data_IF_430305021326
#
_entry.id   IF_430305021326
#
_cell.length_a   1.000
_cell.length_b   1.000
_cell.length_c   1.000
_cell.angle_alpha   90.00
_cell.angle_beta   90.00
_cell.angle_gamma   90.00
#
_symmetry.space_group_name_H-M   'P 1'
#
loop_
_entity.id
_entity.type
_entity.pdbx_description
1 polymer ?
#
# COMPACT_ATOMS: atom_id res chain seq x y z
N UNK A 1 -14.81 -0.41 -25.70
CA UNK A 1 -13.98 -1.76 -24.97
C UNK A 1 -13.47 -1.18 -24.20
N UNK A 2 -12.74 0.14 -24.61
CA UNK A 2 -11.77 1.12 -23.52
C UNK A 2 -12.36 1.46 -21.88
N UNK A 3 -13.50 2.11 -22.72
CA UNK A 3 -14.06 2.46 -21.13
C UNK A 3 -15.06 1.74 -20.53
N UNK A 4 -15.53 0.68 -20.75
CA UNK A 4 -15.79 -0.90 -20.03
C UNK A 4 -14.62 -1.71 -19.84
N UNK A 5 -13.08 -1.54 -19.71
CA UNK A 5 -12.47 -2.13 -19.34
C UNK A 5 -12.13 -1.37 -18.09
N UNK A 6 -12.06 -0.10 -18.27
CA UNK A 6 -11.86 0.79 -17.73
C UNK A 6 -12.45 0.69 -16.11
N UNK A 7 -13.71 0.97 -16.36
CA UNK A 7 -14.68 0.70 -14.91
C UNK A 7 -14.31 -0.92 -14.46
N UNK A 8 -14.35 -1.42 -15.37
CA UNK A 8 -13.81 -3.36 -14.66
C UNK A 8 -12.71 -3.39 -13.51
N UNK A 9 -11.85 -2.61 -14.39
CA UNK A 9 -10.17 -2.51 -13.80
C UNK A 9 -10.10 -1.35 -12.26
N UNK A 10 -11.11 -0.54 -12.49
CA UNK A 10 -11.26 0.69 -11.08
C UNK A 10 -11.93 0.08 -10.24
N UNK A 11 -13.11 -0.69 -10.70
CA UNK A 11 -13.78 -1.15 -10.14
C UNK A 11 -12.79 -2.62 -9.15
N UNK A 12 -12.52 -3.21 -9.65
CA UNK A 12 -11.51 -4.15 -9.61
C UNK A 12 -10.74 -3.59 -7.85
N UNK A 13 -9.82 -2.63 -8.84
CA UNK A 13 -8.77 -2.16 -7.55
C UNK A 13 -9.27 -1.26 -6.56
N UNK A 14 -10.56 -0.89 -6.73
CA UNK A 14 -11.14 -0.70 -5.24
C UNK A 14 -11.38 -2.01 -4.36
N UNK A 15 -11.96 -3.16 -5.35
CA UNK A 15 -12.23 -4.24 -4.33
C UNK A 15 -10.29 -5.16 -3.43
N UNK A 16 -9.41 -4.90 -4.60
CA UNK A 16 -8.10 -5.16 -3.83
C UNK A 16 -7.85 -4.08 -2.85
N UNK A 17 -8.25 -2.73 -2.82
CA UNK A 17 -8.02 -2.31 -1.86
C UNK A 17 -8.30 -2.56 -0.20
N UNK A 18 -9.39 -2.77 -0.20
CA UNK A 18 -10.24 -3.98 0.87
C UNK A 18 -9.37 -5.02 1.10
N UNK A 19 -9.19 -5.89 -0.04
CA UNK A 19 -8.46 -6.90 0.41
C UNK A 19 -7.41 -7.02 0.71
N UNK A 20 -6.41 -5.88 0.47
CA UNK A 20 -5.15 -5.88 1.24
C UNK A 20 -4.91 -5.47 1.83
N UNK A 21 -6.11 -4.29 2.68
CA UNK A 21 -5.80 -3.51 4.04
C UNK A 21 -6.38 -4.59 4.79
N UNK A 22 -7.19 -5.73 4.61
CA UNK A 22 -7.54 -7.12 5.33
C UNK A 22 -6.65 -7.53 5.58
N UNK A 23 -5.82 -8.45 4.44
CA UNK A 23 -4.66 -9.19 4.84
C UNK A 23 -3.94 -8.33 5.43
N UNK A 24 -3.58 -6.72 5.54
CA UNK A 24 -2.37 -6.13 6.21
C UNK A 24 -2.97 -6.21 7.39
N UNK A 25 -3.95 -5.85 8.10
CA UNK A 25 -4.01 -5.78 9.42
C UNK A 25 -5.00 -7.02 10.15
N UNK A 26 -5.01 -7.82 9.38
CA UNK A 26 -5.35 -9.27 9.93
C UNK A 26 -6.86 -9.08 10.83
N UNK A 27 -7.64 -8.41 10.10
CA UNK A 27 -9.18 -8.70 10.27
C UNK A 27 -10.01 -9.37 9.74
N UNK A 28 -11.03 -9.57 10.60
CA UNK A 28 -12.04 -10.28 10.03
C UNK A 28 -13.61 -9.04 9.39
N UNK A 29 -14.05 -8.94 8.07
CA UNK A 29 -15.10 -8.29 7.80
C UNK A 29 -16.57 -8.97 8.23
N UNK A 30 -17.54 -8.05 8.59
CA UNK A 30 -18.63 -8.35 9.10
C UNK A 30 -19.22 -8.63 7.74
N UNK A 31 -20.73 -9.77 7.86
CA UNK A 31 -21.12 -9.13 6.64
C UNK A 31 -22.29 -7.91 6.47
N UNK A 32 -22.27 -6.94 7.04
CA UNK A 32 -22.51 -5.94 6.78
C UNK A 32 -21.80 -5.10 6.18
N UNK A 33 -20.63 -5.60 6.75
CA UNK A 33 -19.45 -4.85 6.04
C UNK A 33 -18.85 -5.32 5.10
N UNK A 34 -18.81 -6.38 4.41
CA UNK A 34 -19.24 -7.06 3.07
C UNK A 34 -19.79 -5.85 1.95
N UNK A 35 -20.88 -5.90 2.20
CA UNK A 35 -22.07 -5.33 1.58
C UNK A 35 -21.72 -3.53 1.45
N UNK A 36 -21.25 -2.87 2.72
CA UNK A 36 -20.87 -1.40 2.33
C UNK A 36 -19.52 -1.45 1.66
N UNK A 37 -18.48 -2.39 1.52
CA UNK A 37 -17.65 -2.54 0.45
C UNK A 37 -17.79 -2.82 -1.01
N UNK A 38 -18.94 -3.51 -1.19
CA UNK A 38 -19.59 -3.85 -2.28
C UNK A 38 -20.10 -2.84 -2.75
N UNK A 39 -20.74 -1.80 -2.05
CA UNK A 39 -21.48 -0.30 -2.42
C UNK A 39 -20.23 0.33 -2.75
N UNK A 40 -19.41 0.31 -1.97
CA UNK A 40 -18.26 1.45 -2.53
C UNK A 40 -17.30 1.20 -3.73
N UNK A 41 -17.41 -0.48 -4.13
CA UNK A 41 -16.86 -0.46 -5.40
C UNK A 41 -17.24 -0.91 -6.39
N UNK A 42 -19.12 -0.51 -6.41
CA UNK A 42 -19.52 -0.14 -7.26
C UNK A 42 -19.73 1.56 -7.30
N UNK A 43 -19.71 1.96 -6.84
CA UNK A 43 -19.60 3.35 -6.98
C UNK A 43 -18.33 3.75 -7.66
N UNK A 44 -17.25 3.36 -7.19
CA UNK A 44 -15.82 3.79 -7.34
C UNK A 44 -15.56 3.57 -9.12
N UNK A 45 -16.37 2.47 -9.96
CA UNK A 45 -16.64 2.40 -11.05
C UNK A 45 -17.44 3.64 -11.65
N UNK A 46 -18.49 3.74 -11.50
CA UNK A 46 -19.04 4.94 -11.67
C UNK A 46 -18.47 6.07 -11.59
N UNK A 47 -17.92 6.82 -10.50
CA UNK A 47 -17.18 8.21 -10.46
C UNK A 47 -15.99 7.83 -11.29
N UNK A 48 -15.25 7.02 -11.87
CA UNK A 48 -14.37 6.78 -12.86
C UNK A 48 -14.78 7.23 -14.00
N UNK A 49 -15.80 6.93 -14.33
CA UNK A 49 -16.57 7.53 -16.01
C UNK A 49 -16.44 9.20 -15.88
N UNK A 50 -16.06 9.88 -14.75
CA UNK A 50 -16.36 11.36 -14.68
C UNK A 50 -15.02 11.93 -14.35
N UNK A 51 -14.36 11.14 -13.38
CA UNK A 51 -12.92 11.81 -12.88
C UNK A 51 -11.71 11.26 -13.47
N UNK A 52 -12.11 9.74 -13.75
CA UNK A 52 -10.67 8.78 -14.71
C UNK A 52 -9.88 8.16 -13.53
N UNK A 53 -8.52 8.61 -13.78
CA UNK A 53 -7.52 8.13 -13.26
C UNK A 53 -7.67 9.09 -11.62
N UNK A 54 -8.60 10.01 -11.23
CA UNK A 54 -8.29 11.08 -9.82
C UNK A 54 -9.23 10.43 -9.02
N UNK A 55 -9.88 9.50 -9.27
CA UNK A 55 -11.26 8.53 -8.32
C UNK A 55 -10.20 7.74 -7.41
N UNK A 56 -9.27 7.47 -7.75
CA UNK A 56 -8.42 7.02 -7.19
C UNK A 56 -8.10 7.75 -5.20
N UNK A 57 -8.32 8.85 -5.48
CA UNK A 57 -7.88 10.15 -4.48
C UNK A 57 -9.40 9.82 -3.73
N UNK A 58 -10.42 9.40 -4.30
CA UNK A 58 -11.83 9.43 -3.46
C UNK A 58 -11.81 8.65 -2.55
N UNK A 59 -11.75 7.44 -3.59
CA UNK A 59 -11.82 6.24 -2.73
C UNK A 59 -10.98 6.10 -1.54
N UNK A 60 -9.63 6.12 -1.81
CA UNK A 60 -9.00 6.70 -0.85
C UNK A 60 -9.11 6.56 0.48
N UNK A 61 -9.72 8.37 -0.10
CA UNK A 61 -10.55 9.07 1.08
C UNK A 61 -11.45 8.42 2.13
N UNK A 62 -12.74 7.76 1.41
CA UNK A 62 -13.55 7.25 1.76
C UNK A 62 -13.46 5.46 2.32
N UNK A 63 -12.52 4.75 1.94
CA UNK A 63 -11.76 3.97 2.50
C UNK A 63 -10.77 4.13 4.18
N UNK A 64 -10.26 5.43 3.83
CA UNK A 64 -9.53 5.44 5.09
C UNK A 64 -10.33 5.84 6.13
N UNK A 65 -11.43 6.83 5.71
CA UNK A 65 -12.65 7.10 6.77
C UNK A 65 -13.34 6.25 7.34
N UNK A 66 -13.44 4.92 6.68
CA UNK A 66 -14.06 3.82 7.08
C UNK A 66 -13.65 2.86 8.06
N UNK A 67 -11.89 3.34 7.24
CA UNK A 67 -11.37 1.83 8.21
C UNK A 67 -10.52 2.44 9.34
N UNK A 68 -10.65 4.12 9.86
CA UNK A 68 -10.84 4.86 10.75
C UNK A 68 -11.34 4.44 11.77
N UNK A 69 -12.47 3.96 11.50
CA UNK A 69 -13.57 3.95 12.69
C UNK A 69 -13.28 2.75 13.68
N UNK A 70 -12.70 2.23 12.80
CA UNK A 70 -12.17 0.60 13.34
C UNK A 70 -10.62 0.26 14.08
N UNK A 71 -9.81 0.99 13.20
CA UNK A 71 -8.50 0.69 14.03
C UNK A 71 -7.47 2.09 14.42
N UNK A 72 -8.28 3.41 13.81
CA UNK A 72 -7.77 4.58 14.35
C UNK A 72 -6.53 4.90 13.76
N UNK A 73 -5.58 5.54 13.94
CA UNK A 73 -4.15 6.09 13.31
C UNK A 73 -3.69 4.67 12.24
N UNK A 74 -3.56 3.36 12.99
CA UNK A 74 -3.32 2.51 11.91
C UNK A 74 -4.27 2.60 10.70
N UNK A 75 -5.11 2.84 10.34
CA UNK A 75 -5.60 3.07 9.43
C UNK A 75 -5.45 3.96 8.44
N UNK A 76 -4.67 4.86 8.36
CA UNK A 76 -4.00 5.53 7.58
C UNK A 76 -2.86 5.42 6.55
N UNK A 77 -1.71 5.08 7.85
CA UNK A 77 -0.68 3.72 7.24
C UNK A 77 -1.12 2.66 6.74
N UNK A 78 -2.16 1.73 6.88
CA UNK A 78 -2.33 0.80 6.13
C UNK A 78 -2.79 1.36 4.54
N UNK A 79 -3.69 2.15 4.81
CA UNK A 79 -4.46 2.80 3.65
C UNK A 79 -3.11 3.17 2.36
N UNK A 80 -2.63 3.96 2.99
CA UNK A 80 -1.20 4.41 1.95
C UNK A 80 -0.32 3.53 1.80
N UNK A 81 -0.49 2.45 2.63
CA UNK A 81 0.62 1.15 2.17
C UNK A 81 -0.48 0.35 1.34
N UNK A 82 -1.39 -0.15 1.66
CA UNK A 82 -2.12 -0.73 0.53
C UNK A 82 -2.35 -0.06 -0.97
N UNK A 83 -2.37 1.56 -1.25
CA UNK A 83 -2.50 2.55 -2.61
C UNK A 83 -0.67 1.70 -2.83
N UNK A 84 0.31 2.19 -2.48
CA UNK A 84 1.17 1.74 -2.68
C UNK A 84 1.52 0.40 -3.47
N UNK A 85 1.25 -0.14 -2.84
CA UNK A 85 1.37 -1.82 -3.18
C UNK A 85 0.31 -2.25 -4.67
N UNK A 86 -1.05 -1.42 -4.61
CA UNK A 86 -1.69 -1.20 -5.94
C UNK A 86 -1.39 -0.87 -7.28
N UNK A 87 -0.23 0.11 -6.95
CA UNK A 87 0.45 0.73 -8.07
C UNK A 87 1.65 -0.02 -8.41
N UNK A 88 2.12 -0.78 -7.49
CA UNK A 88 3.26 -1.63 -7.60
C UNK A 88 2.82 -3.07 -8.93
N UNK A 89 1.74 -3.54 -8.08
CA UNK A 89 0.71 -4.27 -9.14
C UNK A 89 0.42 -4.21 -10.07
N UNK A 90 0.31 -2.59 -10.10
CA UNK A 90 -0.41 -2.26 -11.79
C UNK A 90 0.57 -2.33 -12.56
N UNK A 91 1.54 -1.82 -11.76
CA UNK A 91 3.20 -1.57 -12.89
C UNK A 91 3.66 -3.11 -12.79
N UNK A 92 3.43 -3.80 -12.30
CA UNK A 92 3.66 -5.69 -12.65
C UNK A 92 2.59 -5.86 -13.74
N UNK A 93 1.28 -5.74 -14.35
CA UNK A 93 0.70 -6.36 -14.29
C UNK A 93 0.45 -5.73 -15.97
N UNK A 94 1.54 -4.33 -15.82
CA UNK A 94 1.74 -3.70 -17.17
C UNK A 94 2.49 -4.84 -18.35
N UNK A 95 3.81 -5.17 -17.95
CA UNK A 95 4.27 -6.08 -17.90
C UNK A 95 3.92 -7.18 -18.83
N UNK A 96 2.49 -7.70 -18.83
CA UNK A 96 1.79 -8.49 -19.38
C UNK A 96 1.34 -7.71 -20.87
N UNK A 97 1.33 -6.74 -21.04
CA UNK A 97 1.10 -6.47 -22.30
C UNK A 97 2.34 -5.84 -23.33
N UNK A 98 3.30 -6.31 -22.39
CA UNK A 98 4.87 -6.29 -23.49
C UNK A 98 5.16 -7.74 -23.47
N UNK A 99 4.70 -8.71 -22.79
CA UNK A 99 4.87 -10.25 -23.07
C UNK A 99 4.30 -10.62 -24.47
N UNK A 100 3.08 -9.93 -24.00
CA UNK A 100 1.83 -10.32 -24.91
C UNK A 100 1.48 -9.27 -25.76
N UNK A 101 2.14 -9.64 -27.31
CA UNK A 101 1.72 -8.41 -28.63
C UNK A 101 0.29 -8.51 -28.74
N UNK A 102 0.00 -7.06 -27.92
CA UNK A 102 -1.86 -6.84 -28.55
C UNK A 102 -2.23 -7.16 -29.96
N UNK A 103 -1.25 -7.01 -30.89
CA UNK A 103 -1.38 -7.09 -32.34
C UNK A 103 -2.10 -8.39 -32.59
N UNK A 104 -1.25 -9.48 -31.89
CA UNK A 104 -0.95 -10.91 -32.42
C UNK A 104 -1.83 -11.60 -31.31
N UNK A 105 -2.63 -11.36 -30.45
CA UNK A 105 -2.99 -11.91 -29.30
C UNK A 105 -4.14 -11.57 -28.97
N UNK A 106 -5.69 -12.40 -28.37
CA UNK A 106 -6.67 -11.92 -27.98
C UNK A 106 -6.51 -10.91 -26.96
N UNK A 107 -7.42 -10.40 -27.26
CA UNK A 107 -7.82 -9.22 -26.09
C UNK A 107 -8.32 -9.74 -24.76
N UNK A 108 -8.72 -10.73 -24.37
CA UNK A 108 -9.62 -11.49 -23.63
C UNK A 108 -8.30 -11.81 -22.30
N UNK A 109 -7.37 -12.44 -23.39
CA UNK A 109 -6.45 -13.20 -22.91
C UNK A 109 -5.38 -12.54 -22.30
N UNK A 110 -5.12 -11.36 -23.18
CA UNK A 110 -3.78 -10.73 -22.31
C UNK A 110 -4.85 -9.97 -20.94
N UNK A 111 -6.14 -9.46 -20.87
CA UNK A 111 -6.62 -8.44 -19.75
C UNK A 111 -6.64 -9.23 -18.81
N UNK A 112 -6.92 -11.22 -19.14
CA UNK A 112 -6.89 -12.19 -18.19
C UNK A 112 -5.74 -12.16 -17.38
N UNK A 113 -4.82 -12.19 -18.02
CA UNK A 113 -2.99 -12.37 -17.89
C UNK A 113 -2.80 -11.32 -17.10
N UNK A 114 -3.31 -9.74 -17.57
CA UNK A 114 -3.05 -8.97 -16.60
C UNK A 114 -3.38 -8.37 -15.03
N UNK A 115 -5.27 -9.45 -14.78
CA UNK A 115 -5.57 -9.43 -14.05
C UNK A 115 -4.88 -10.40 -12.99
N UNK A 116 -4.86 -11.67 -13.25
CA UNK A 116 -3.40 -12.20 -12.82
C UNK A 116 -2.60 -12.07 -12.35
N UNK A 117 -1.74 -11.21 -13.04
CA UNK A 117 -0.74 -10.71 -12.30
C UNK A 117 -0.70 -9.89 -11.19
N UNK A 118 -1.17 -8.75 -11.73
CA UNK A 118 -2.15 -7.68 -10.64
C UNK A 118 -2.25 -8.44 -9.16
N UNK A 119 -3.30 -9.26 -9.24
CA UNK A 119 -3.50 -10.09 -8.42
C UNK A 119 -2.52 -10.87 -7.15
N UNK A 120 -1.70 -11.43 -8.28
CA UNK A 120 -0.55 -12.05 -7.12
C UNK A 120 0.72 -11.53 -6.64
N UNK A 121 0.44 -10.43 -7.77
CA UNK A 121 2.19 -9.54 -6.92
C UNK A 121 0.88 -8.68 -5.99
N UNK A 122 0.27 -8.41 -5.99
CA UNK A 122 -0.39 -7.31 -4.76
C UNK A 122 -0.32 -8.16 -3.41
N UNK A 123 -1.35 -9.52 -3.95
CA UNK A 123 -1.36 -10.21 -2.22
C UNK A 123 0.11 -10.40 -2.16
N UNK A 124 1.45 -11.10 -2.92
CA UNK A 124 2.36 -10.99 -2.11
C UNK A 124 2.40 -9.75 -1.28
N UNK A 125 3.16 -8.77 -2.11
CA UNK A 125 3.30 -7.82 -1.34
C UNK A 125 2.61 -7.09 -0.43
N UNK A 126 0.96 -7.45 -0.04
CA UNK A 126 0.63 -7.40 0.77
C UNK A 126 0.96 -8.19 2.37
N UNK A 127 1.20 -9.48 2.29
CA UNK A 127 1.81 -10.37 2.72
C UNK A 127 2.85 -9.62 3.39
N UNK A 128 4.02 -9.34 2.47
CA UNK A 128 5.58 -8.80 3.11
C UNK A 128 5.44 -7.80 3.75
N UNK A 129 4.24 -6.87 3.76
CA UNK A 129 3.90 -5.52 4.50
C UNK A 129 2.86 -5.95 5.23
N UNK A 130 2.36 -6.87 5.76
CA UNK A 130 1.77 -7.74 7.24
C UNK A 130 2.99 -7.51 8.25
N UNK A 131 3.97 -8.25 7.47
CA UNK A 131 4.99 -9.22 8.01
C UNK A 131 5.88 -7.87 8.93
N UNK A 132 6.36 -6.64 8.24
CA UNK A 132 6.88 -5.87 8.59
C UNK A 132 5.72 -5.15 9.46
N UNK A 133 4.34 -5.03 9.69
CA UNK A 133 3.76 -4.17 10.29
C UNK A 133 3.67 -5.00 11.64
N UNK A 134 3.47 -5.96 11.78
CA UNK A 134 3.01 -7.19 13.04
C UNK A 134 4.80 -6.35 13.35
N UNK A 135 5.89 -6.68 13.23
CA UNK A 135 6.95 -6.18 13.66
C UNK A 135 7.36 -5.25 14.50
N UNK A 136 6.51 -4.27 13.49
CA UNK A 136 6.40 -2.81 13.97
C UNK A 136 5.57 -2.54 15.42
N UNK A 137 4.45 -2.78 14.99
CA UNK A 137 3.10 -3.51 16.33
C UNK A 137 3.82 -3.35 17.74
N UNK A 138 4.49 -4.43 17.59
CA UNK A 138 5.44 -4.55 18.84
C UNK A 138 6.66 -3.97 19.76
N UNK A 139 6.92 -2.78 18.70
CA UNK A 139 7.65 -2.44 18.99
C UNK A 139 6.79 -0.60 20.00
N UNK A 140 7.63 -0.42 21.06
CA UNK A 140 6.97 0.66 21.65
C UNK A 140 6.76 1.77 20.78
N UNK A 141 7.63 2.01 19.83
CA UNK A 141 7.65 3.19 18.64
C UNK A 141 6.23 3.41 18.29
N UNK A 142 5.86 2.14 17.41
CA UNK A 142 4.20 1.97 17.02
C UNK A 142 3.15 2.76 17.66
N UNK A 143 3.48 2.53 19.53
CA UNK A 143 2.60 3.38 20.19
C UNK A 143 2.89 5.26 20.09
N UNK A 144 3.55 5.60 19.71
CA UNK A 144 3.81 7.03 19.45
C UNK A 144 3.48 7.75 18.35
N UNK A 145 2.03 8.23 18.60
CA UNK A 145 1.28 8.96 17.71
C UNK A 145 1.56 9.70 16.66
N UNK A 146 2.50 10.27 17.13
CA UNK A 146 3.67 11.34 16.49
C UNK A 146 4.68 10.40 15.42
N UNK A 147 4.98 9.35 15.68
CA UNK A 147 5.77 8.58 15.39
C UNK A 147 4.99 7.94 14.08
N UNK A 148 3.81 7.02 14.07
CA UNK A 148 2.83 6.89 12.96
C UNK A 148 2.40 7.74 11.67
N UNK A 149 2.50 9.04 12.60
CA UNK A 149 2.05 10.04 11.81
C UNK A 149 2.88 10.49 10.83
N UNK A 150 4.32 10.76 10.93
CA UNK A 150 5.63 10.80 10.25
C UNK A 150 5.46 9.90 9.24
N UNK A 151 5.83 8.45 9.56
CA UNK A 151 5.69 7.83 8.60
C UNK A 151 4.76 7.63 7.34
N UNK A 152 3.37 8.17 8.08
CA UNK A 152 2.58 7.76 7.26
C UNK A 152 1.63 8.63 6.00
N UNK A 153 2.69 10.06 6.42
CA UNK A 153 3.03 11.65 5.92
C UNK A 153 4.32 11.31 4.59
N UNK A 154 5.06 10.57 5.11
CA UNK A 154 6.25 10.12 4.51
C UNK A 154 5.70 9.26 3.01
N UNK A 155 4.89 8.29 3.74
CA UNK A 155 4.57 7.13 2.33
C UNK A 155 3.82 7.54 1.83
N UNK A 156 2.88 8.68 2.32
CA UNK A 156 1.87 9.24 1.16
C UNK A 156 2.73 10.40 0.10
N UNK A 157 3.58 11.07 0.81
CA UNK A 157 4.33 11.63 -0.11
C UNK A 157 4.82 11.22 -1.41
N UNK A 158 5.33 10.08 -0.75
CA UNK A 158 5.52 8.79 -1.99
C UNK A 158 5.06 9.05 -3.07
N UNK A 159 3.82 8.68 -2.76
CA UNK A 159 2.22 7.93 -3.57
C UNK A 159 2.02 8.90 -4.58
N UNK A 160 2.24 10.38 -4.00
CA UNK A 160 1.65 11.41 -4.73
C UNK A 160 2.88 12.09 -5.46
N UNK A 161 4.01 11.71 -5.55
CA UNK A 161 5.22 11.45 -6.47
C UNK A 161 5.08 10.89 -7.38
N UNK A 162 4.78 9.30 -6.86
CA UNK A 162 4.40 8.21 -8.16
C UNK A 162 3.39 8.70 -8.80
N UNK A 163 2.33 9.25 -8.42
CA UNK A 163 0.80 9.47 -9.10
C UNK A 163 1.48 10.52 -10.14
N UNK A 164 1.93 11.51 -9.57
CA UNK A 164 2.05 13.23 -10.49
C UNK A 164 2.91 12.24 -11.42
N UNK A 165 4.19 11.34 -11.62
CA UNK A 165 5.17 11.15 -12.88
C UNK A 165 4.98 9.95 -13.72
N UNK A 166 3.62 8.97 -13.20
CA UNK A 166 3.12 8.20 -13.98
C UNK A 166 2.57 8.84 -15.17
N UNK A 167 3.18 8.22 -16.61
CA UNK A 167 2.83 8.57 -18.03
C UNK A 167 1.31 8.13 -17.99
N UNK A 168 0.78 9.04 -18.78
CA UNK A 168 -0.91 8.89 -18.83
C UNK A 168 -1.15 8.00 -19.90
N UNK A 169 -0.30 7.52 -21.11
CA UNK A 169 -0.27 6.20 -22.12
C UNK A 169 0.83 5.79 -22.06
N UNK A 170 1.21 4.23 -22.56
CA UNK A 170 1.99 3.66 -22.58
C UNK A 170 2.48 3.44 -24.04
N UNK A 171 2.38 4.23 -25.08
CA UNK A 171 2.54 3.46 -26.44
C UNK A 171 4.01 4.03 -26.79
N UNK A 172 4.90 4.90 -26.18
CA UNK A 172 6.30 5.09 -26.37
C UNK A 172 7.68 4.55 -25.39
N UNK A 173 8.59 3.68 -26.26
CA UNK A 173 9.85 3.15 -25.18
C UNK A 173 9.81 4.40 -24.16
N UNK A 174 9.82 5.79 -24.59
CA UNK A 174 10.49 6.77 -23.52
C UNK A 174 9.19 6.98 -22.30
N UNK A 175 8.25 6.48 -22.45
CA UNK A 175 7.19 6.37 -21.34
C UNK A 175 7.42 4.98 -20.46
N UNK A 176 8.09 3.77 -21.14
CA UNK A 176 8.12 2.81 -20.47
C UNK A 176 9.62 2.93 -19.79
N UNK A 177 11.29 3.41 -20.19
CA UNK A 177 11.85 3.88 -19.39
C UNK A 177 11.52 4.95 -18.16
N UNK A 178 10.03 5.70 -18.32
CA UNK A 178 10.14 6.57 -17.71
C UNK A 178 9.66 5.69 -16.47
N UNK A 179 8.84 4.65 -17.04
CA UNK A 179 8.24 3.68 -15.69
C UNK A 179 9.14 2.88 -14.77
N UNK A 180 9.80 2.79 -15.46
CA UNK A 180 11.15 1.63 -15.28
C UNK A 180 12.05 2.58 -13.77
N UNK A 181 12.72 3.81 -14.43
CA UNK A 181 12.88 4.50 -13.04
C UNK A 181 12.05 5.25 -12.00
N UNK A 182 10.70 5.31 -12.45
CA UNK A 182 9.99 5.71 -10.88
C UNK A 182 10.06 4.00 -10.21
N UNK A 183 9.86 2.85 -10.94
CA UNK A 183 9.81 1.78 -10.18
C UNK A 183 11.51 1.64 -8.90
N UNK A 184 12.49 1.86 -9.68
CA UNK A 184 13.88 1.50 -9.34
C UNK A 184 13.30 2.78 -8.06
N UNK A 185 13.21 4.19 -7.86
CA UNK A 185 12.86 4.93 -7.23
C UNK A 185 12.20 4.76 -6.22
N UNK A 186 11.40 4.31 -6.41
CA UNK A 186 10.27 3.33 -5.28
C UNK A 186 10.20 2.09 -4.57
N UNK A 187 11.45 1.61 -5.11
CA UNK A 187 11.98 0.45 -4.13
C UNK A 187 13.15 1.28 -3.41
N UNK A 188 13.86 1.99 -4.08
CA UNK A 188 15.01 2.72 -2.72
C UNK A 188 13.83 3.17 -1.63
N UNK A 189 13.58 4.18 -2.12
CA UNK A 189 12.30 5.08 -0.64
C UNK A 189 12.05 3.80 0.01
N UNK A 190 11.57 2.63 -0.45
CA UNK A 190 10.95 1.93 0.57
C UNK A 190 12.44 1.08 1.31
N UNK A 191 13.55 0.57 0.37
CA UNK A 191 14.80 0.61 1.15
C UNK A 191 15.23 1.36 2.33
N UNK A 192 15.34 2.43 2.22
CA UNK A 192 15.62 3.97 2.91
C UNK A 192 14.28 3.28 4.25
N UNK A 193 13.28 3.37 4.28
CA UNK A 193 12.12 3.42 4.94
C UNK A 193 11.99 1.91 6.13
N UNK A 194 12.84 0.67 5.37
CA UNK A 194 13.10 -0.51 6.07
C UNK A 194 14.44 0.07 7.11
N UNK A 195 15.40 0.68 6.16
CA UNK A 195 15.99 1.30 7.29
C UNK A 195 16.53 2.29 8.45
N UNK A 196 15.65 2.88 8.20
CA UNK A 196 15.44 4.04 9.28
C UNK A 196 14.21 3.60 10.03
N UNK A 197 13.33 2.39 10.13
CA UNK A 197 12.99 1.58 10.82
C UNK A 197 13.60 0.96 11.60
N UNK A 198 14.58 0.14 10.86
CA UNK A 198 15.58 -0.54 11.55
C UNK A 198 16.54 -0.06 12.35
N UNK A 199 17.13 1.16 12.55
CA UNK A 199 17.75 2.33 13.01
C UNK A 199 17.14 2.31 14.33
N UNK A 200 15.75 2.64 14.01
CA UNK A 200 14.72 3.53 15.14
C UNK A 200 14.56 1.96 16.04
N UNK A 201 14.30 1.16 15.94
CA UNK A 201 13.98 -0.04 16.69
C UNK A 201 15.69 -0.51 17.42
N UNK A 202 16.85 -0.16 16.61
CA UNK A 202 18.13 -0.79 17.38
C UNK A 202 18.40 0.28 18.42
N UNK A 203 17.83 1.58 17.97
CA UNK A 203 18.38 2.49 18.92
C UNK A 203 17.03 2.47 20.58
N UNK A 204 15.97 2.12 19.86
CA UNK A 204 15.40 1.63 21.22
C UNK A 204 15.35 0.42 22.20
N UNK A 205 16.19 -0.51 21.42
CA UNK A 205 16.74 -1.76 22.06
C UNK A 205 17.57 -1.48 22.95
N UNK A 206 18.73 -0.61 22.79
CA UNK A 206 20.52 0.23 23.46
C UNK A 206 19.17 0.97 24.44
N UNK A 207 18.22 1.82 24.13
CA UNK A 207 17.74 2.81 25.49
C UNK A 207 17.23 1.91 26.24
N UNK A 208 16.35 1.00 26.32
CA UNK A 208 15.44 -0.37 27.61
C UNK A 208 16.85 -0.69 28.32
N UNK A 209 17.99 -0.98 27.55
CA UNK A 209 18.94 -2.11 27.94
C UNK A 209 20.11 -1.15 29.08
N UNK A 210 19.98 -0.18 28.77
CA UNK A 210 20.51 0.81 29.71
C UNK A 210 19.57 1.35 30.79
N UNK A 211 18.51 1.64 30.74
CA UNK A 211 17.54 1.84 31.91
C UNK A 211 17.18 0.67 32.88
N UNK A 212 17.70 -0.69 32.39
CA UNK A 212 17.56 -1.73 33.04
C UNK A 212 19.07 -1.65 33.79
N UNK A 213 20.17 -1.11 33.16
CA UNK A 213 21.23 -1.40 34.01
C UNK A 213 21.15 -0.38 34.87
N UNK A 214 21.07 1.07 34.60
CA UNK A 214 20.69 1.74 35.59
C UNK A 214 19.67 1.39 36.64
N UNK A 215 18.59 0.65 36.56
CA UNK A 215 17.79 0.47 37.74
C UNK A 215 18.57 -0.77 38.25
N UNK A 216 19.24 -1.59 37.97
CA UNK A 216 19.67 -2.91 38.47
C UNK A 216 20.56 -2.56 39.24
N UNK A 217 21.82 -0.68 39.03
CA UNK A 217 22.98 -0.49 39.47
C UNK A 217 22.24 -0.04 40.90
N UNK A 218 21.14 1.17 40.56
CA UNK A 218 20.11 1.75 41.72
C UNK A 218 19.87 0.62 43.39
N UNK A 219 19.27 -0.36 42.40
CA UNK A 219 18.78 -1.65 43.45
C UNK A 219 19.74 -2.15 44.20
N UNK A 220 21.36 -2.14 44.04
CA UNK A 220 22.12 -2.96 44.43
C UNK A 220 23.03 -1.81 45.55
N UNK A 221 23.39 -0.54 44.95
CA UNK A 221 23.59 0.65 45.59
C UNK A 221 22.29 0.70 46.96
N UNK A 222 21.57 0.89 46.94
CA UNK A 222 20.64 1.08 48.12
C UNK A 222 19.98 0.20 49.03
N UNK A 223 20.90 -0.67 48.78
CA UNK A 223 20.80 -2.29 49.66
C UNK A 223 21.96 -2.01 50.63
N UNK A 224 22.71 -1.09 50.56
CA UNK A 224 24.49 -1.48 51.22
C UNK A 224 23.78 -0.09 51.97
#
# INVERSE_FOLDING_TARGET
MELLSGILISSYQGLMLFIISKVILNFKYTPKEKMTIGFITIISGLIYIVLNRFTLFIIILIDTIYLYRKTKLYSILTMVGSVLIIYLGNLSAISSFLILDQEKTNIIIVYAVYLFLFTVTSLILAYLVRFIIQKLKKSYLSTNKLYLSVVSIFLASIFISLFTFMPKNISTFKNLQLMVILYISFILAVVVLVLVISFTVLREMKYKRQVEEIENYYKYTLRI
#
